data_IF_437167965174
#
_entry.id   IF_437167965174
#
_cell.length_a   1.000
_cell.length_b   1.000
_cell.length_c   1.000
_cell.angle_alpha   90.00
_cell.angle_beta   90.00
_cell.angle_gamma   90.00
#
_symmetry.space_group_name_H-M   'P 1'
#
loop_
_entity.id
_entity.type
_entity.pdbx_description
1 polymer ?
#
# COMPACT_ATOMS: atom_id res chain seq x y z
N UNK A 1 -2.28 -4.52 30.81
CA UNK A 1 -2.83 -4.11 29.20
C UNK A 1 -4.56 -4.64 29.03
N UNK A 2 -4.82 -4.06 27.98
CA UNK A 2 -6.06 -4.42 27.84
C UNK A 2 -6.11 -5.00 26.64
N UNK A 3 -6.05 -6.10 26.53
CA UNK A 3 -6.05 -6.79 25.11
C UNK A 3 -7.83 -6.54 24.26
N UNK A 4 -8.22 -5.79 24.78
CA UNK A 4 -9.68 -5.89 23.74
C UNK A 4 -9.29 -4.31 22.90
N UNK A 5 -8.46 -3.00 23.40
CA UNK A 5 -8.15 -2.17 22.79
C UNK A 5 -7.36 -2.85 21.71
N UNK A 6 -7.11 -3.73 21.57
CA UNK A 6 -5.64 -4.17 20.22
C UNK A 6 -6.62 -4.59 19.24
N UNK A 7 -6.54 -4.14 18.47
CA UNK A 7 -7.36 -4.39 16.60
C UNK A 7 -6.09 -5.11 16.16
N UNK A 8 -6.81 -6.12 15.48
CA UNK A 8 -5.66 -6.87 14.46
C UNK A 8 -5.71 -5.93 13.41
N UNK A 9 -4.66 -6.04 12.83
CA UNK A 9 -4.48 -5.21 11.74
C UNK A 9 -5.17 -6.15 10.21
N UNK A 10 -5.68 -5.73 9.87
CA UNK A 10 -6.94 -6.22 8.98
C UNK A 10 -6.30 -6.36 7.53
N UNK A 11 -5.51 -5.91 7.08
CA UNK A 11 -4.26 -5.31 6.13
C UNK A 11 -3.38 -5.39 6.36
N UNK A 12 -1.90 -5.74 5.35
CA UNK A 12 -0.56 -5.10 4.86
C UNK A 12 -0.76 -4.25 3.68
N UNK A 13 -0.41 -3.43 3.42
CA UNK A 13 -0.35 -2.48 2.26
C UNK A 13 1.61 -2.18 2.22
N UNK A 14 2.26 -2.26 1.05
CA UNK A 14 3.46 -1.87 1.18
C UNK A 14 3.49 -1.20 -0.34
N UNK A 15 4.25 0.12 -0.53
CA UNK A 15 4.66 1.16 -1.43
C UNK A 15 5.99 0.72 -1.48
N UNK A 16 6.25 0.58 -3.02
CA UNK A 16 7.26 0.00 -3.37
C UNK A 16 8.04 1.00 -4.32
N UNK A 17 8.86 1.90 -3.98
CA UNK A 17 9.63 3.16 -4.81
C UNK A 17 10.69 3.44 -3.92
N UNK A 18 11.65 3.89 -4.46
CA UNK A 18 12.70 5.05 -3.80
C UNK A 18 12.74 6.46 -3.39
N UNK A 19 11.35 6.69 -3.16
CA UNK A 19 11.45 7.84 -2.48
C UNK A 19 10.89 8.87 -3.53
N UNK A 20 10.67 8.43 -4.84
CA UNK A 20 9.95 9.25 -5.93
C UNK A 20 9.10 10.36 -5.55
N UNK A 21 9.12 11.53 -6.16
CA UNK A 21 7.81 12.33 -5.82
C UNK A 21 6.45 11.17 -6.32
N UNK A 22 6.32 10.68 -7.11
CA UNK A 22 5.60 9.85 -7.66
C UNK A 22 5.17 8.87 -6.42
N UNK A 23 6.24 7.83 -5.89
CA UNK A 23 6.17 7.21 -4.53
C UNK A 23 4.99 8.07 -3.54
N UNK A 24 6.10 9.17 -3.50
CA UNK A 24 5.42 9.97 -2.42
C UNK A 24 3.64 9.98 -2.40
N UNK A 25 3.47 10.33 -3.60
CA UNK A 25 2.12 10.55 -3.96
C UNK A 25 1.24 9.42 -4.19
N UNK A 26 1.52 8.81 -4.02
CA UNK A 26 0.94 7.04 -3.93
C UNK A 26 0.89 6.65 -2.28
N UNK A 27 1.73 7.18 -1.89
CA UNK A 27 1.56 6.63 -0.06
C UNK A 27 0.82 7.51 0.43
N UNK A 28 0.82 9.19 0.12
CA UNK A 28 0.00 9.61 0.39
C UNK A 28 -1.37 9.63 0.13
N UNK A 29 -1.47 9.23 -1.03
CA UNK A 29 -3.22 8.49 -1.57
C UNK A 29 -3.96 7.59 -0.71
N UNK A 30 -2.68 6.81 -0.36
CA UNK A 30 -3.43 5.38 0.59
C UNK A 30 -3.47 5.45 1.50
N UNK A 31 -2.69 5.96 1.86
CA UNK A 31 -2.96 6.52 3.74
C UNK A 31 -4.38 7.60 3.93
N UNK A 32 -4.76 8.27 2.63
CA UNK A 32 -6.07 8.98 2.95
C UNK A 32 -6.94 8.39 2.69
N UNK A 33 -7.16 7.16 1.80
CA UNK A 33 -7.96 6.03 1.62
C UNK A 33 -8.19 5.14 2.68
N UNK A 34 -7.15 4.89 3.09
CA UNK A 34 -6.93 3.91 4.40
C UNK A 34 -7.75 4.84 5.49
N UNK A 35 -7.60 5.66 5.78
CA UNK A 35 -7.89 6.84 7.02
C UNK A 35 -9.71 6.60 6.42
N UNK A 36 -10.04 7.43 5.29
CA UNK A 36 -11.58 7.18 4.85
C UNK A 36 -12.31 6.02 5.14
N UNK A 37 -11.96 5.17 4.78
CA UNK A 37 -12.39 3.54 4.67
C UNK A 37 -12.63 2.87 6.34
N UNK A 38 -11.92 3.96 6.99
CA UNK A 38 -11.60 3.44 8.44
C UNK A 38 -11.05 1.76 8.96
N UNK A 39 -10.32 1.82 7.94
CA UNK A 39 -9.62 -0.10 7.95
C UNK A 39 -8.47 0.49 8.67
N UNK A 40 -7.97 -0.78 9.51
CA UNK A 40 -6.79 -1.17 10.39
C UNK A 40 -6.06 -1.68 9.56
N UNK A 41 -5.10 -0.92 8.33
CA UNK A 41 -4.35 -1.59 7.49
C UNK A 41 -2.35 -1.12 8.04
N UNK A 42 -1.75 -1.66 8.13
CA UNK A 42 -0.49 -1.41 8.38
C UNK A 42 0.52 -0.72 6.95
N UNK A 43 0.48 0.41 6.70
CA UNK A 43 1.51 0.79 5.61
C UNK A 43 2.67 1.11 5.57
N UNK A 44 3.48 0.22 4.76
CA UNK A 44 4.84 0.53 5.11
C UNK A 44 5.29 1.29 3.55
N UNK A 45 6.79 1.36 3.54
CA UNK A 45 7.47 1.38 2.32
C UNK A 45 8.81 0.35 2.32
N UNK A 46 8.67 0.29 1.33
CA UNK A 46 9.79 -1.04 0.91
C UNK A 46 10.66 -0.17 -0.36
N UNK A 47 11.71 0.67 0.25
CA UNK A 47 12.43 1.32 -0.90
C UNK A 47 13.80 0.95 -1.36
N UNK A 48 14.19 -0.72 -0.79
CA UNK A 48 15.23 -1.62 -0.98
C UNK A 48 15.20 -2.07 -2.32
N UNK A 49 15.71 -1.65 -3.45
CA UNK A 49 15.68 -2.03 -4.74
C UNK A 49 15.58 -3.93 -5.39
N UNK A 50 16.14 -3.87 -3.84
CA UNK A 50 16.32 -6.12 -4.80
C UNK A 50 14.87 -6.47 -4.25
N UNK A 51 14.86 -5.71 -2.98
CA UNK A 51 13.62 -6.56 -2.42
C UNK A 51 12.08 -5.99 -3.27
N UNK A 52 12.17 -4.70 -4.06
CA UNK A 52 10.93 -3.80 -4.95
C UNK A 52 11.17 -5.29 -6.20
N UNK A 53 12.30 -5.54 -6.68
CA UNK A 53 12.82 -6.26 -7.99
C UNK A 53 12.04 -7.89 -7.51
N UNK A 54 12.08 -8.32 -6.03
CA UNK A 54 11.53 -9.80 -6.01
C UNK A 54 10.27 -9.62 -6.24
N UNK A 55 9.39 -8.39 -5.94
CA UNK A 55 7.52 -8.47 -6.05
C UNK A 55 7.65 -8.63 -7.78
N UNK A 56 8.65 -8.92 -8.68
CA UNK A 56 8.19 -9.03 -9.99
C UNK A 56 7.99 -7.99 -10.83
N UNK A 57 8.08 -6.22 -10.34
CA UNK A 57 8.26 -5.01 -10.82
C UNK A 57 9.17 -4.67 -11.79
N UNK A 58 8.91 -4.18 -13.20
CA UNK A 58 9.57 -3.63 -13.46
C UNK A 58 10.36 -1.64 -13.17
N UNK A 59 8.70 -1.26 -12.76
CA UNK A 59 8.42 -0.21 -12.73
C UNK A 59 8.25 0.18 -10.88
N UNK A 60 8.63 2.01 -11.04
CA UNK A 60 8.05 2.74 -9.39
C UNK A 60 7.06 3.31 -10.32
N UNK A 61 6.16 4.06 -8.96
CA UNK A 61 6.06 3.25 -7.74
C UNK A 61 5.34 1.83 -8.09
N UNK A 62 5.26 1.06 -6.87
CA UNK A 62 4.05 -0.44 -6.57
C UNK A 62 3.44 -0.01 -5.56
N UNK A 63 2.14 -0.63 -5.14
CA UNK A 63 1.25 -0.83 -4.57
C UNK A 63 1.13 -2.86 -4.58
N UNK A 64 1.23 -2.78 -3.00
CA UNK A 64 0.88 -4.34 -3.28
C UNK A 64 0.21 -4.06 -1.42
N UNK A 65 -0.74 -5.09 -2.14
CA UNK A 65 -1.87 -5.60 -1.05
C UNK A 65 -1.87 -6.88 -0.15
N UNK A 66 -1.53 -7.16 1.11
CA UNK A 66 -1.67 -8.45 1.57
C UNK A 66 -0.51 -9.46 0.84
N UNK A 67 0.12 -8.92 0.32
CA UNK A 67 1.29 -9.46 -0.53
C UNK A 67 1.11 -9.94 -2.26
N UNK A 68 0.06 -9.01 -2.44
CA UNK A 68 0.18 -9.12 -4.16
C UNK A 68 0.29 -7.91 -4.61
N UNK A 69 0.52 -7.44 -5.69
CA UNK A 69 1.14 -6.49 -6.58
C UNK A 69 -0.43 -6.35 -7.04
N UNK A 70 -1.11 -5.57 -7.14
CA UNK A 70 -1.79 -4.69 -7.10
C UNK A 70 -1.97 -3.64 -8.45
N UNK A 71 -0.82 -2.96 -8.67
CA UNK A 71 -0.38 -2.23 -9.33
C UNK A 71 1.15 -1.72 -9.69
N UNK A 72 1.76 -1.57 -10.83
CA UNK A 72 3.49 -1.04 -11.01
C UNK A 72 2.95 -0.18 -11.99
N UNK A 73 4.31 1.05 -11.66
CA UNK A 73 4.23 1.59 -12.64
C UNK A 73 3.92 3.30 -12.84
N UNK A 74 2.57 3.39 -11.79
CA UNK A 74 1.87 4.53 -12.18
C UNK A 74 1.52 4.62 -10.65
N UNK A 75 0.53 6.11 -10.75
CA UNK A 75 -0.03 6.48 -9.34
C UNK A 75 -1.55 5.73 -9.56
N UNK A 76 -2.20 5.66 -8.84
CA UNK A 76 -3.82 5.26 -9.46
C UNK A 76 -4.56 6.04 -8.67
N UNK A 77 -5.78 6.27 -8.81
CA UNK A 77 -6.52 7.18 -8.26
C UNK A 77 -7.28 6.87 -7.00
N UNK A 78 -7.90 7.34 -6.18
CA UNK A 78 -8.39 6.99 -5.08
C UNK A 78 -9.63 6.31 -5.02
N UNK A 79 -10.14 6.20 -6.25
CA UNK A 79 -11.41 4.93 -6.77
C UNK A 79 -10.48 3.93 -6.77
N UNK A 80 -9.67 3.75 -7.91
CA UNK A 80 -9.11 2.76 -8.15
C UNK A 80 -7.90 1.91 -6.71
N UNK A 81 -7.43 2.67 -5.60
CA UNK A 81 -7.05 2.18 -4.46
C UNK A 81 -8.17 1.76 -3.84
N UNK A 82 -9.23 2.05 -3.53
CA UNK A 82 -10.93 1.87 -2.99
C UNK A 82 -11.05 0.71 -3.04
N UNK A 83 -10.99 0.39 -4.76
CA UNK A 83 -11.18 -1.16 -5.53
C UNK A 83 -9.99 -1.77 -5.37
N UNK A 84 -9.17 -1.53 -5.12
CA UNK A 84 -7.95 -2.74 -4.94
C UNK A 84 -8.13 -3.17 -3.64
N UNK A 85 -8.34 -2.11 -2.24
CA UNK A 85 -8.40 -2.50 -0.93
C UNK A 85 -9.62 -3.68 -0.85
N UNK A 86 -10.76 -3.38 -1.73
CA UNK A 86 -11.99 -3.99 -1.00
C UNK A 86 -11.89 -4.95 -1.57
N UNK A 87 -11.19 -5.10 -3.11
CA UNK A 87 -11.16 -6.67 -3.29
C UNK A 87 -9.82 -7.64 -2.71
N UNK A 88 -9.77 -6.74 -1.77
CA UNK A 88 -8.33 -7.76 -1.27
C UNK A 88 -8.51 -7.94 0.36
N UNK A 89 -9.93 -7.40 0.64
CA UNK A 89 -10.06 -7.68 2.20
C UNK A 89 -10.54 -8.91 2.55
#
# INVERSE_FOLDING_TARGET
MNFENLKPVAMEIKILGTGCPKCKSLEQATKLVVEEMGINALIEKEEDIVKIMGYGIMHTPGLVINGKVVIAGRVPNKEEIKNFITQNQ
#
